data_IF_727015436264
#
_entry.id   IF_727015436264
#
_cell.length_a   1.000
_cell.length_b   1.000
_cell.length_c   1.000
_cell.angle_alpha   90.00
_cell.angle_beta   90.00
_cell.angle_gamma   90.00
#
_symmetry.space_group_name_H-M   'P 1'
#
loop_
_entity.id
_entity.type
_entity.pdbx_description
1 polymer ?
#
# COMPACT_ATOMS: atom_id res chain seq x y z
N UNK A 1 -19.73 3.28 8.26
CA UNK A 1 -19.36 3.11 6.85
C UNK A 1 -17.61 3.58 7.37
N UNK A 2 -16.91 2.92 7.35
CA UNK A 2 -15.15 3.13 7.37
C UNK A 2 -14.27 3.99 6.96
N UNK A 3 -13.01 3.88 7.10
CA UNK A 3 -12.21 2.88 8.22
C UNK A 3 -12.81 3.48 9.59
N UNK A 4 -12.62 2.40 9.94
CA UNK A 4 -12.47 2.48 11.65
C UNK A 4 -11.41 1.47 12.45
N UNK A 5 -11.19 1.76 14.12
CA UNK A 5 -9.92 1.07 14.51
C UNK A 5 -10.13 -0.14 15.05
N UNK A 6 -11.26 -0.65 14.50
CA UNK A 6 -11.69 -1.38 15.34
C UNK A 6 -12.17 -2.57 13.95
N UNK A 7 -12.36 -3.92 14.27
CA UNK A 7 -12.40 -4.97 13.42
C UNK A 7 -13.83 -5.05 12.77
N UNK A 8 -13.96 -5.88 12.09
CA UNK A 8 -15.54 -5.77 11.00
C UNK A 8 -15.85 -7.70 11.53
N UNK A 9 -15.97 -8.22 12.43
CA UNK A 9 -16.73 -9.18 12.66
C UNK A 9 -17.97 -9.88 11.60
N UNK A 10 -17.70 -10.94 11.18
CA UNK A 10 -18.75 -11.19 10.51
C UNK A 10 -19.16 -10.60 9.09
N UNK A 11 -18.57 -9.46 8.67
CA UNK A 11 -18.77 -8.68 7.51
C UNK A 11 -17.76 -9.27 6.26
N UNK A 12 -18.85 -8.85 4.98
CA UNK A 12 -18.38 -9.24 3.71
C UNK A 12 -18.43 -8.42 2.78
N UNK A 13 -17.00 -8.42 2.21
CA UNK A 13 -16.78 -7.63 0.95
C UNK A 13 -16.70 -8.43 -0.07
N UNK A 14 -17.25 -7.91 -0.86
CA UNK A 14 -17.48 -8.58 -2.44
C UNK A 14 -17.09 -7.52 -4.21
N UNK A 15 -16.32 -7.78 -4.88
CA UNK A 15 -15.83 -7.52 -6.33
C UNK A 15 -16.70 -8.15 -7.18
N UNK A 16 -17.71 -8.11 -7.52
CA UNK A 16 -18.13 -9.18 -8.24
C UNK A 16 -17.28 -9.58 -9.86
N UNK A 17 -16.85 -8.55 -10.13
CA UNK A 17 -16.11 -8.41 -11.42
C UNK A 17 -14.93 -7.50 -11.05
N UNK A 18 -13.12 -7.61 -11.29
CA UNK A 18 -11.99 -6.94 -11.40
C UNK A 18 -12.06 -7.02 -12.62
N UNK A 19 -11.72 -5.83 -13.97
CA UNK A 19 -10.94 -5.59 -14.58
C UNK A 19 -9.89 -5.97 -15.09
N UNK A 20 -9.34 -6.68 -16.42
CA UNK A 20 -8.32 -7.07 -16.63
C UNK A 20 -7.12 -6.40 -16.53
N UNK A 21 -5.54 -6.06 -15.94
CA UNK A 21 -4.65 -4.61 -16.48
C UNK A 21 -4.42 -4.67 -17.63
N UNK A 22 -4.66 -3.53 -18.35
CA UNK A 22 -4.39 -3.46 -19.71
C UNK A 22 -3.07 -4.00 -19.88
N UNK A 23 -2.74 -4.23 -21.26
CA UNK A 23 -2.03 -4.73 -22.09
C UNK A 23 -1.21 -5.91 -21.49
N UNK A 24 -2.14 -6.84 -20.70
CA UNK A 24 -2.14 -8.03 -20.83
C UNK A 24 -2.96 -8.85 -21.44
N UNK A 25 -2.08 -9.79 -22.61
CA UNK A 25 -2.74 -10.74 -23.34
C UNK A 25 -3.24 -11.90 -22.25
N UNK A 26 -3.65 -11.87 -21.62
CA UNK A 26 -4.27 -13.58 -21.03
C UNK A 26 -4.88 -14.09 -21.92
N UNK A 27 -4.90 -15.48 -21.66
CA UNK A 27 -5.85 -16.13 -22.47
C UNK A 27 -6.01 -17.48 -21.21
N UNK A 28 -7.06 -18.45 -21.91
CA UNK A 28 -7.61 -19.28 -20.89
C UNK A 28 -6.33 -20.15 -21.12
N UNK A 29 -6.39 -21.06 -19.75
CA UNK A 29 -5.43 -21.85 -18.99
C UNK A 29 -3.92 -20.81 -18.88
N UNK A 30 -3.91 -20.06 -18.41
CA UNK A 30 -2.75 -18.92 -17.73
C UNK A 30 -3.26 -18.96 -16.58
N UNK A 31 -2.13 -19.13 -15.38
CA UNK A 31 -1.98 -19.21 -14.40
C UNK A 31 -1.52 -17.80 -13.42
N UNK A 32 -2.56 -16.89 -12.54
CA UNK A 32 -1.97 -15.58 -12.24
C UNK A 32 -2.60 -15.94 -11.02
N UNK A 33 -1.74 -15.20 -10.26
CA UNK A 33 -2.14 -14.84 -8.75
C UNK A 33 -2.53 -13.29 -8.61
N UNK A 34 -4.12 -13.38 -8.03
CA UNK A 34 -5.04 -12.03 -7.39
C UNK A 34 -4.04 -11.78 -5.99
N UNK A 35 -3.68 -10.95 -6.10
CA UNK A 35 -3.02 -10.24 -4.77
C UNK A 35 -4.41 -8.84 -4.43
N UNK A 36 -4.61 -9.16 -2.81
CA UNK A 36 -5.82 -8.20 -2.13
C UNK A 36 -4.55 -7.87 -1.42
N UNK A 37 -4.46 -6.67 -1.33
CA UNK A 37 -3.79 -5.15 -0.50
C UNK A 37 -4.60 -4.91 0.46
N UNK A 38 -4.50 -5.15 1.75
CA UNK A 38 -5.67 -3.65 2.75
C UNK A 38 -4.39 -2.73 3.34
N UNK A 39 -5.00 -1.90 3.57
CA UNK A 39 -4.32 -0.82 3.73
C UNK A 39 -5.16 -0.27 5.38
N UNK A 40 -4.18 -0.48 6.40
CA UNK A 40 -4.89 0.42 8.19
C UNK A 40 -4.74 1.36 8.09
N UNK A 41 -5.62 2.40 8.54
CA UNK A 41 -5.50 3.32 9.08
C UNK A 41 -3.76 4.36 9.61
N UNK A 42 -3.19 3.26 10.49
CA UNK A 42 -2.47 3.21 11.08
C UNK A 42 -0.99 2.53 10.24
N UNK A 43 -1.24 2.43 8.91
CA UNK A 43 0.08 2.39 7.61
C UNK A 43 0.49 1.12 7.60
N UNK A 44 0.09 -0.14 8.66
CA UNK A 44 0.12 -1.28 8.45
C UNK A 44 -0.30 -1.73 7.01
N UNK A 45 0.18 -2.93 6.71
CA UNK A 45 -0.39 -3.27 4.98
C UNK A 45 -0.61 -5.17 5.68
N UNK A 46 -1.70 -5.46 4.80
CA UNK A 46 -2.19 -7.09 4.76
C UNK A 46 -2.06 -7.59 3.20
N UNK A 47 -1.21 -8.64 2.98
CA UNK A 47 -1.56 -9.01 1.76
C UNK A 47 -1.38 -10.42 1.78
N UNK A 48 -2.48 -10.63 0.41
CA UNK A 48 -3.08 -11.92 0.69
C UNK A 48 -3.02 -12.17 -0.82
N UNK A 49 -2.66 -13.64 -1.25
CA UNK A 49 -2.75 -13.95 -2.51
C UNK A 49 -3.94 -15.36 -3.03
N UNK A 50 -4.61 -14.97 -4.28
CA UNK A 50 -5.08 -16.51 -4.62
C UNK A 50 -4.39 -16.69 -5.98
N UNK A 51 -3.57 -18.04 -6.03
CA UNK A 51 -3.55 -18.56 -7.17
C UNK A 51 -4.75 -19.07 -8.01
N UNK A 52 -4.89 -18.50 -9.57
CA UNK A 52 -6.01 -19.01 -10.01
C UNK A 52 -5.49 -19.69 -11.86
N UNK A 53 -6.20 -20.47 -12.34
CA UNK A 53 -6.49 -20.18 -13.44
C UNK A 53 -7.24 -19.69 -14.02
N UNK A 54 -6.61 -19.39 -15.37
CA UNK A 54 -8.06 -18.77 -16.18
C UNK A 54 -8.73 -19.74 -16.80
N UNK A 55 -10.16 -19.87 -16.79
CA UNK A 55 -10.85 -20.41 -17.77
C UNK A 55 -12.07 -20.23 -18.53
N UNK A 56 -12.63 -20.93 -19.00
CA UNK A 56 -14.14 -20.40 -19.97
C UNK A 56 -15.06 -20.62 -19.14
N UNK A 57 -16.03 -18.95 -18.63
CA UNK A 57 -17.31 -18.55 -18.03
C UNK A 57 -17.55 -20.04 -17.74
N UNK A 58 -17.77 -20.88 -18.70
CA UNK A 58 -19.15 -21.89 -18.85
C UNK A 58 -18.30 -23.09 -17.51
N UNK A 59 -16.88 -23.20 -17.59
CA UNK A 59 -16.59 -24.10 -16.20
C UNK A 59 -16.31 -23.89 -15.67
N UNK A 60 -17.01 -22.47 -14.78
CA UNK A 60 -16.86 -21.67 -13.01
C UNK A 60 -18.26 -21.46 -12.94
N UNK A 61 -18.19 -21.48 -11.40
CA UNK A 61 -19.24 -21.11 -10.59
C UNK A 61 -19.63 -20.12 -11.19
N UNK A 62 -21.25 -19.32 -11.49
CA UNK A 62 -21.16 -17.80 -11.34
C UNK A 62 -21.25 -17.18 -10.31
N UNK A 63 -21.35 -15.63 -10.23
CA UNK A 63 -21.10 -15.27 -9.31
C UNK A 63 -22.62 -14.37 -9.55
N UNK A 64 -23.14 -14.86 -7.81
CA UNK A 64 -24.37 -14.90 -7.80
C UNK A 64 -24.96 -13.77 -6.32
N UNK A 65 -26.08 -13.06 -6.26
CA UNK A 65 -26.19 -12.26 -4.90
C UNK A 65 -25.80 -13.31 -3.77
N UNK A 66 -26.61 -14.08 -3.82
CA UNK A 66 -25.87 -15.27 -2.91
C UNK A 66 -24.68 -15.85 -2.09
N UNK A 67 -23.55 -15.81 -3.35
CA UNK A 67 -22.36 -16.17 -2.95
C UNK A 67 -21.04 -15.19 -3.11
N UNK A 68 -22.03 -13.77 -3.65
CA UNK A 68 -21.19 -12.39 -3.69
C UNK A 68 -21.67 -11.06 -2.85
N UNK A 69 -21.62 -11.27 -1.44
CA UNK A 69 -22.58 -10.77 -0.69
C UNK A 69 -21.90 -9.13 0.20
N UNK A 70 -21.98 -8.28 0.04
CA UNK A 70 -21.59 -6.76 0.63
C UNK A 70 -22.58 -6.51 1.98
N UNK A 71 -21.68 -6.35 2.77
CA UNK A 71 -21.92 -6.47 4.30
C UNK A 71 -22.78 -4.53 4.31
N UNK A 72 -23.19 -4.03 4.97
CA UNK A 72 -23.80 -2.27 5.15
C UNK A 72 -22.80 -1.69 5.89
N UNK A 73 -22.17 -2.10 6.88
CA UNK A 73 -20.71 -1.10 7.47
C UNK A 73 -19.71 -1.08 7.13
N UNK A 74 -19.55 -1.44 6.16
CA UNK A 74 -18.34 -1.60 4.67
C UNK A 74 -19.06 -0.42 3.17
N UNK A 75 -17.97 0.26 3.31
CA UNK A 75 -18.13 1.13 1.61
C UNK A 75 -17.19 1.22 1.15
N UNK A 76 -16.89 1.34 -0.21
CA UNK A 76 -15.84 1.47 -0.96
C UNK A 76 -16.21 2.68 -1.88
N UNK A 77 -14.70 3.48 -1.94
CA UNK A 77 -14.70 4.68 -2.91
C UNK A 77 -13.64 4.34 -3.80
N UNK A 78 -13.64 5.22 -5.08
CA UNK A 78 -12.62 5.06 -6.34
C UNK A 78 -11.53 5.40 -5.65
N UNK A 79 -10.26 5.30 -4.77
CA UNK A 79 -8.92 5.91 -4.56
C UNK A 79 -8.45 6.46 -5.90
N UNK A 80 -7.86 7.33 -5.75
CA UNK A 80 -6.72 8.36 -7.05
C UNK A 80 -5.81 8.74 -6.15
N UNK A 81 -4.87 8.43 -7.22
CA UNK A 81 -3.31 9.05 -6.77
C UNK A 81 -3.19 10.38 -7.03
N UNK A 82 -3.40 11.35 -5.63
CA UNK A 82 -3.09 12.98 -5.85
C UNK A 82 -1.30 12.82 -5.54
N UNK A 83 -0.94 14.17 -6.43
CA UNK A 83 0.29 14.29 -6.76
C UNK A 83 1.27 14.88 -5.33
N UNK A 84 2.22 14.03 -5.09
CA UNK A 84 2.60 14.66 -3.24
C UNK A 84 3.02 16.12 -3.29
N UNK A 85 2.51 17.06 -3.09
CA UNK A 85 2.94 18.32 -2.66
C UNK A 85 4.69 18.05 -2.16
N UNK A 86 5.57 18.19 -3.00
CA UNK A 86 6.96 18.48 -2.67
C UNK A 86 7.04 18.74 -1.35
N UNK A 87 7.41 18.01 -0.44
CA UNK A 87 7.73 17.91 0.90
C UNK A 87 9.06 18.92 1.17
N UNK A 88 8.62 20.12 1.54
CA UNK A 88 10.09 20.68 1.76
C UNK A 88 10.79 20.05 2.39
N UNK A 89 11.64 19.49 2.69
CA UNK A 89 12.54 18.68 3.52
C UNK A 89 13.04 19.98 4.00
N UNK A 90 13.28 20.27 5.33
CA UNK A 90 14.03 20.85 6.25
C UNK A 90 15.68 20.71 5.79
N UNK A 91 16.27 21.54 5.01
CA UNK A 91 17.64 21.68 4.83
C UNK A 91 18.37 21.36 6.27
N UNK A 92 18.61 19.90 6.28
CA UNK A 92 19.63 19.51 7.45
C UNK A 92 20.89 20.51 7.39
N UNK A 93 20.95 22.05 8.22
CA UNK A 93 22.15 22.61 8.22
C UNK A 93 22.71 22.15 8.98
N UNK A 94 24.31 21.17 8.41
CA UNK A 94 25.31 21.17 8.57
C UNK A 94 26.22 21.91 8.48
N UNK A 95 26.06 22.40 10.19
CA UNK A 95 27.11 23.32 10.65
C UNK A 95 28.72 22.72 10.26
N UNK A 96 29.28 22.97 9.72
CA UNK A 96 30.62 22.71 9.23
C UNK A 96 31.55 23.65 10.34
N UNK A 97 31.83 22.86 11.44
CA UNK A 97 32.74 23.37 12.49
C UNK A 97 33.82 23.48 11.98
N UNK A 98 34.78 24.39 11.72
CA UNK A 98 36.39 24.77 11.31
C UNK A 98 37.17 23.97 11.93
N UNK A 99 37.43 23.21 11.89
CA UNK A 99 38.55 22.33 12.81
C UNK A 99 40.08 23.16 13.28
N UNK A 100 40.08 24.32 12.19
CA UNK A 100 40.91 25.61 12.71
C UNK A 100 40.93 26.04 14.11
N UNK A 101 39.70 26.30 15.04
CA UNK A 101 39.80 26.43 16.57
C UNK A 101 40.57 25.21 17.15
N UNK A 102 39.78 23.94 17.15
CA UNK A 102 40.89 23.14 17.57
C UNK A 102 42.12 23.05 18.20
N UNK A 103 43.31 23.50 17.03
CA UNK A 103 44.36 23.48 16.82
C UNK A 103 45.27 24.57 17.72
N UNK A 104 44.59 25.47 17.83
CA UNK A 104 44.46 26.97 18.09
C UNK A 104 45.18 26.83 20.14
N UNK A 105 43.36 26.01 20.48
CA UNK A 105 44.18 25.63 21.91
C UNK A 105 44.68 24.94 22.61
N UNK A 106 44.90 24.02 21.78
CA UNK A 106 46.21 22.95 21.82
C UNK A 106 47.78 23.48 21.78
N UNK A 107 47.76 23.74 20.76
CA UNK A 107 49.37 24.95 20.70
C UNK A 107 49.40 26.04 22.25
N UNK A 108 48.58 26.33 22.65
CA UNK A 108 48.34 27.40 23.69
C UNK A 108 48.74 26.72 24.92
N UNK A 109 47.99 25.84 25.09
CA UNK A 109 48.39 24.86 26.47
C UNK A 109 49.69 23.89 26.37
N UNK A 110 50.45 23.53 25.49
CA UNK A 110 51.80 23.40 25.29
C UNK A 110 52.63 24.32 25.94
N UNK A 111 52.33 25.56 25.34
CA UNK A 111 53.29 27.10 25.78
C UNK A 111 53.02 27.83 27.02
N UNK A 112 52.66 27.19 28.22
CA UNK A 112 52.67 27.61 29.14
C UNK A 112 52.64 26.95 30.51
#
# INVERSE_FOLDING_TARGET
VGPRNTEYPGSSFCIPQIGMPANLSLQIGTNITLQVIELAQHGAALYSCVDLTLADPSEVEPITPQNCINSTDLSFNLMYTMSEKAATGAAMSSRATPIAMVLGVAIAALLL
#
